data_IF_401072410798
#
_entry.id   IF_401072410798
#
_cell.length_a   1.000
_cell.length_b   1.000
_cell.length_c   1.000
_cell.angle_alpha   90.00
_cell.angle_beta   90.00
_cell.angle_gamma   90.00
#
_symmetry.space_group_name_H-M   'P 1'
#
loop_
_entity.id
_entity.type
_entity.pdbx_description
1 polymer ?
#
# COMPACT_ATOMS: atom_id res chain seq x y z
N UNK A 1 -6.60 30.39 7.75
CA UNK A 1 -6.48 29.61 8.86
C UNK A 1 -6.79 27.95 8.54
N UNK A 2 -4.95 27.58 8.12
CA UNK A 2 -4.75 26.49 7.08
C UNK A 2 -4.72 25.70 8.52
N UNK A 3 -6.56 25.01 8.67
CA UNK A 3 -6.44 23.61 9.38
C UNK A 3 -5.45 22.82 9.15
N UNK A 4 -4.47 22.20 10.07
CA UNK A 4 -3.56 21.59 10.08
C UNK A 4 -4.61 20.24 9.78
N UNK A 5 -4.36 19.45 8.72
CA UNK A 5 -5.26 18.30 8.34
C UNK A 5 -4.19 17.36 8.92
N UNK A 6 -4.33 16.49 9.89
CA UNK A 6 -4.06 15.35 10.51
C UNK A 6 -4.04 14.30 9.36
N UNK A 7 -2.54 14.37 8.88
CA UNK A 7 -1.76 13.30 7.92
C UNK A 7 -3.12 12.07 7.99
N UNK A 8 -4.21 11.59 7.40
CA UNK A 8 -4.74 10.30 7.53
C UNK A 8 -4.11 9.41 7.35
N UNK A 9 -4.07 8.32 8.15
CA UNK A 9 -3.53 7.15 8.04
C UNK A 9 -3.64 5.89 7.54
N UNK A 10 -3.99 5.85 6.13
CA UNK A 10 -4.65 4.65 5.66
C UNK A 10 -4.46 3.12 6.17
N UNK A 11 -3.43 2.45 7.31
CA UNK A 11 -3.25 1.52 7.79
C UNK A 11 -4.46 1.32 8.67
N UNK A 12 -4.36 2.58 9.52
CA UNK A 12 -5.08 2.82 10.86
C UNK A 12 -6.77 3.20 10.26
N UNK A 13 -7.18 3.79 9.25
CA UNK A 13 -8.72 3.47 9.12
C UNK A 13 -9.03 2.01 8.49
N UNK A 14 -7.53 1.29 7.75
CA UNK A 14 -8.62 -0.22 7.60
C UNK A 14 -8.38 -0.72 8.81
N UNK A 15 -7.54 -0.76 10.24
CA UNK A 15 -7.54 -1.11 11.02
C UNK A 15 -9.20 -0.77 11.66
N UNK A 16 -8.97 0.18 11.79
CA UNK A 16 -10.90 0.36 12.18
C UNK A 16 -11.85 -0.41 11.60
N UNK A 17 -11.56 -0.06 10.11
CA UNK A 17 -12.44 -0.69 9.39
C UNK A 17 -12.62 -2.37 10.19
N UNK A 18 -12.05 -3.23 9.66
CA UNK A 18 -11.26 -4.90 10.21
C UNK A 18 -11.96 -4.94 11.57
N UNK A 19 -11.70 -3.92 12.59
CA UNK A 19 -12.03 -4.21 13.85
C UNK A 19 -13.98 -4.54 14.43
N UNK A 20 -14.18 -3.67 13.26
CA UNK A 20 -15.35 -2.86 13.44
C UNK A 20 -16.64 -3.79 12.26
N UNK A 21 -15.89 -4.40 11.83
CA UNK A 21 -17.00 -5.49 11.25
C UNK A 21 -16.29 -6.89 11.27
N UNK A 22 -15.51 -7.10 12.34
CA UNK A 22 -14.70 -8.50 12.95
C UNK A 22 -14.10 -9.47 11.72
N UNK A 23 -13.62 -8.37 11.15
CA UNK A 23 -12.31 -8.93 10.20
C UNK A 23 -11.01 -9.14 10.66
N UNK A 24 -10.68 -10.59 10.88
CA UNK A 24 -9.44 -10.75 11.49
C UNK A 24 -8.43 -10.18 10.98
N UNK A 25 -7.37 -9.31 11.88
CA UNK A 25 -6.34 -9.18 11.49
C UNK A 25 -4.57 -9.84 12.34
N UNK A 26 -4.17 -10.73 11.60
CA UNK A 26 -3.35 -11.31 12.39
C UNK A 26 -2.15 -10.80 13.39
N UNK A 27 -1.53 -10.71 14.63
CA UNK A 27 -0.37 -10.11 15.39
C UNK A 27 0.40 -9.82 14.84
N UNK A 28 0.96 -10.82 14.22
CA UNK A 28 2.39 -11.48 13.67
C UNK A 28 2.72 -12.06 11.96
N UNK A 29 3.46 -11.87 10.96
CA UNK A 29 3.39 -12.44 9.83
C UNK A 29 2.95 -13.64 9.65
N UNK A 30 2.60 -13.85 8.81
CA UNK A 30 1.94 -15.70 8.62
C UNK A 30 0.83 -15.94 7.96
N UNK A 31 0.85 -17.07 7.42
CA UNK A 31 -0.27 -17.69 6.57
C UNK A 31 -1.48 -17.33 7.22
N UNK A 32 -2.40 -17.04 6.79
CA UNK A 32 -3.73 -17.35 7.57
C UNK A 32 -4.90 -17.68 6.35
N UNK A 33 -4.53 -18.98 6.02
CA UNK A 33 -5.30 -19.47 4.84
C UNK A 33 -6.42 -19.49 4.77
N UNK A 34 -7.22 -19.18 6.40
CA UNK A 34 -8.91 -19.43 5.87
C UNK A 34 -9.17 -18.00 5.64
N UNK A 35 -8.67 -16.82 5.35
CA UNK A 35 -9.20 -15.41 5.15
C UNK A 35 -8.35 -14.75 3.89
N UNK A 36 -7.92 -15.83 3.39
CA UNK A 36 -6.41 -14.84 2.55
C UNK A 36 -7.44 -15.58 0.92
N UNK A 37 -8.63 -16.20 0.66
CA UNK A 37 -8.97 -16.36 -0.39
C UNK A 37 -10.17 -15.20 -0.61
N UNK A 38 -10.44 -14.90 0.23
CA UNK A 38 -11.34 -13.45 0.34
C UNK A 38 -11.25 -11.93 0.04
N UNK A 39 -9.97 -12.05 0.52
CA UNK A 39 -9.13 -10.78 0.18
C UNK A 39 -8.49 -10.73 -1.09
N UNK A 40 -8.47 -11.89 -1.81
CA UNK A 40 -8.07 -12.15 -3.31
C UNK A 40 -8.31 -11.88 -3.99
N UNK A 41 -9.99 -12.41 -3.80
CA UNK A 41 -10.87 -12.45 -4.50
C UNK A 41 -11.56 -10.93 -4.73
N UNK A 42 -11.21 -9.84 -3.58
CA UNK A 42 -12.06 -8.80 -3.30
C UNK A 42 -10.92 -7.84 -4.09
N UNK A 43 -9.74 -8.23 -3.97
CA UNK A 43 -8.57 -7.79 -4.97
C UNK A 43 -8.43 -7.52 -6.44
N UNK A 44 -8.92 -8.52 -6.94
CA UNK A 44 -8.55 -8.88 -8.01
C UNK A 44 -10.12 -8.35 -8.77
N UNK A 45 -11.58 -8.26 -8.06
CA UNK A 45 -12.50 -7.36 -8.01
C UNK A 45 -12.17 -5.87 -7.81
N UNK A 46 -11.86 -5.31 -7.33
CA UNK A 46 -11.33 -4.19 -7.05
C UNK A 46 -10.28 -3.39 -8.42
N UNK A 47 -9.91 -4.56 -8.42
CA UNK A 47 -8.36 -3.83 -9.43
C UNK A 47 -8.98 -3.92 -11.27
N UNK A 48 -10.26 -5.11 -11.03
CA UNK A 48 -10.80 -4.47 -12.57
C UNK A 48 -11.87 -3.82 -12.80
N UNK A 49 -12.06 -2.94 -11.40
CA UNK A 49 -13.42 -2.21 -11.41
C UNK A 49 -12.23 -0.67 -11.97
N UNK A 50 -10.66 -0.50 -10.69
CA UNK A 50 -9.62 0.39 -11.09
C UNK A 50 -9.33 0.48 -12.97
N UNK A 51 -9.13 -0.85 -13.53
CA UNK A 51 -8.56 -0.73 -14.99
C UNK A 51 -10.29 -0.10 -15.83
N UNK A 52 -10.76 -0.61 -15.13
CA UNK A 52 -12.23 0.03 -16.37
C UNK A 52 -12.41 1.52 -15.97
N UNK A 53 -12.36 2.13 -14.43
CA UNK A 53 -12.39 3.63 -14.81
C UNK A 53 -10.81 4.25 -15.63
N UNK A 54 -9.52 3.12 -14.90
CA UNK A 54 -8.66 4.10 -15.80
C UNK A 54 -9.05 4.08 -17.43
N UNK A 55 -9.42 3.39 -17.71
CA UNK A 55 -9.62 3.50 -19.79
C UNK A 55 -10.46 4.27 -19.86
N UNK A 56 -11.77 4.62 -19.25
CA UNK A 56 -12.92 5.87 -18.99
C UNK A 56 -11.67 7.04 -18.63
N UNK A 57 -11.40 7.10 -18.13
CA UNK A 57 -10.33 8.77 -17.78
C UNK A 57 -9.80 8.44 -18.81
N UNK A 58 -9.21 7.44 -19.95
CA UNK A 58 -8.29 8.07 -20.97
C UNK A 58 -8.91 8.82 -21.88
N UNK A 59 -9.77 8.79 -22.19
CA UNK A 59 -11.03 9.75 -22.96
C UNK A 59 -11.65 11.05 -22.32
N UNK A 60 -10.34 11.35 -20.89
CA UNK A 60 -11.22 12.39 -20.67
C UNK A 60 -11.56 13.89 -21.77
N UNK A 61 -10.80 14.05 -22.44
CA UNK A 61 -10.42 14.97 -23.11
C UNK A 61 -12.02 15.31 -24.37
N UNK A 62 -12.30 14.05 -24.29
CA UNK A 62 -13.63 14.04 -25.74
C UNK A 62 -14.43 14.37 -24.74
N UNK A 63 -14.68 14.64 -23.28
CA UNK A 63 -16.05 14.41 -22.72
C UNK A 63 -16.31 15.76 -22.34
N UNK A 64 -17.46 16.58 -21.90
CA UNK A 64 -17.56 17.40 -21.13
C UNK A 64 -17.34 17.73 -19.74
N UNK A 65 -17.85 18.68 -19.10
CA UNK A 65 -17.38 19.15 -17.96
C UNK A 65 -17.72 18.21 -16.99
N UNK A 66 -19.13 17.64 -17.26
CA UNK A 66 -19.95 16.78 -15.83
C UNK A 66 -19.26 15.61 -15.78
N UNK A 67 -19.26 14.96 -16.93
CA UNK A 67 -18.34 13.87 -17.36
C UNK A 67 -16.94 13.69 -17.04
N UNK A 68 -16.55 14.63 -17.34
CA UNK A 68 -14.92 14.85 -17.00
C UNK A 68 -14.87 14.46 -15.69
N UNK A 69 -15.91 15.43 -14.40
CA UNK A 69 -16.00 15.48 -13.32
C UNK A 69 -15.70 13.95 -12.82
N UNK A 70 -17.15 13.17 -13.45
CA UNK A 70 -17.45 11.93 -13.04
C UNK A 70 -16.60 10.81 -12.98
N UNK A 71 -15.77 10.94 -14.04
CA UNK A 71 -14.69 10.01 -14.46
C UNK A 71 -13.23 10.12 -13.90
N UNK A 72 -13.00 11.45 -12.78
CA UNK A 72 -11.92 11.66 -12.17
C UNK A 72 -12.84 10.89 -10.55
N UNK A 73 -13.87 11.42 -10.36
CA UNK A 73 -14.47 10.96 -8.98
C UNK A 73 -13.75 9.48 -9.11
N UNK A 74 -14.59 9.00 -10.22
CA UNK A 74 -14.80 7.28 -10.34
C UNK A 74 -13.39 7.03 -10.07
N UNK A 75 -12.52 7.22 -10.86
CA UNK A 75 -10.83 6.91 -11.08
C UNK A 75 -10.37 6.87 -9.70
N UNK A 76 -10.44 8.14 -8.91
CA UNK A 76 -9.82 8.20 -7.66
C UNK A 76 -10.79 7.42 -6.62
N UNK A 77 -12.23 7.07 -6.88
CA UNK A 77 -12.71 6.00 -5.67
C UNK A 77 -12.04 4.30 -5.84
N UNK A 78 -12.13 4.57 -7.05
CA UNK A 78 -11.62 2.66 -7.53
C UNK A 78 -9.81 2.79 -7.36
N UNK A 79 -9.38 3.68 -7.32
CA UNK A 79 -8.10 3.66 -6.64
C UNK A 79 -8.11 3.55 -5.05
N UNK A 80 -8.68 4.13 -4.68
CA UNK A 80 -8.75 4.35 -2.89
C UNK A 80 -9.82 2.61 -2.65
N UNK A 81 -10.55 2.18 -3.16
CA UNK A 81 -10.90 0.62 -2.97
C UNK A 81 -9.74 -0.41 -3.25
N UNK A 82 -8.87 0.13 -4.83
CA UNK A 82 -7.46 -1.15 -4.55
C UNK A 82 -7.02 -0.73 -3.27
N UNK A 83 -6.40 0.23 -2.80
CA UNK A 83 -5.69 0.31 -1.58
C UNK A 83 -6.01 -0.10 0.03
N UNK A 84 -7.71 0.05 -0.11
CA UNK A 84 -8.54 -0.72 1.03
C UNK A 84 -8.07 -1.57 1.00
N UNK A 85 -8.26 -2.63 -0.22
CA UNK A 85 -8.38 -4.32 0.15
C UNK A 85 -7.09 -4.23 0.02
N UNK A 86 -6.06 -4.26 -0.56
CA UNK A 86 -4.81 -4.76 -0.75
C UNK A 86 -4.21 -4.45 0.73
N UNK A 87 -4.39 -3.40 1.40
CA UNK A 87 -4.12 -2.76 2.85
C UNK A 87 -4.45 -4.00 3.86
N UNK A 88 -6.17 -4.06 3.61
CA UNK A 88 -6.95 -5.13 4.09
C UNK A 88 -5.99 -6.66 3.92
N UNK A 89 -5.65 -7.04 2.86
CA UNK A 89 -4.87 -8.25 2.71
C UNK A 89 -3.92 -8.88 3.27
N UNK A 90 -2.87 -7.87 3.30
CA UNK A 90 -2.00 -7.30 3.72
C UNK A 90 -1.71 -7.56 5.72
N UNK A 91 -2.93 -6.73 5.92
CA UNK A 91 -3.01 -6.58 7.65
C UNK A 91 -3.64 -7.95 8.14
N UNK A 92 -4.48 -8.54 7.22
CA UNK A 92 -4.89 -10.19 7.75
C UNK A 92 -4.12 -11.27 7.32
N UNK A 93 -2.88 -10.84 6.83
CA UNK A 93 -1.93 -11.88 6.80
C UNK A 93 -0.70 -11.45 8.68
N UNK A 94 -1.01 -10.66 8.57
CA UNK A 94 -0.15 -9.69 9.61
C UNK A 94 1.65 -9.21 9.28
N UNK A 95 1.29 -8.69 8.10
CA UNK A 95 2.26 -8.14 7.63
C UNK A 95 2.68 -6.43 8.23
N UNK A 96 3.77 -6.27 8.62
CA UNK A 96 3.95 -4.81 9.29
C UNK A 96 4.11 -3.98 8.19
N UNK A 97 2.90 -3.64 7.34
CA UNK A 97 3.21 -2.34 6.64
C UNK A 97 3.68 -1.45 6.76
N UNK A 98 3.52 -0.03 8.07
CA UNK A 98 4.47 0.40 8.37
C UNK A 98 6.22 0.77 8.26
N UNK A 99 6.52 -0.32 8.79
CA UNK A 99 7.88 -0.49 8.98
C UNK A 99 8.16 -0.86 7.56
N UNK A 100 7.48 -1.47 6.88
CA UNK A 100 7.87 -2.32 5.45
C UNK A 100 7.76 -0.78 4.40
N UNK A 101 6.99 0.01 4.88
CA UNK A 101 6.88 1.56 4.26
C UNK A 101 7.92 2.14 4.06
N UNK A 102 8.17 2.58 5.42
CA UNK A 102 9.46 3.01 5.88
C UNK A 102 11.00 2.60 5.36
N UNK A 103 11.10 1.38 5.61
CA UNK A 103 12.14 1.19 4.77
C UNK A 103 12.25 0.93 3.18
N UNK A 104 11.38 0.72 2.77
CA UNK A 104 11.42 0.85 1.30
C UNK A 104 11.48 2.49 0.50
N UNK A 105 10.79 3.32 1.41
CA UNK A 105 10.47 4.76 1.35
C UNK A 105 12.22 5.05 1.40
N UNK A 106 13.03 4.82 2.75
CA UNK A 106 14.51 5.21 2.81
C UNK A 106 15.48 4.28 1.07
N UNK A 107 15.01 3.02 0.89
CA UNK A 107 16.11 2.89 -0.49
C UNK A 107 15.41 3.39 -1.56
N UNK A 108 13.85 3.91 -1.14
CA UNK A 108 13.88 4.73 -2.51
C UNK A 108 14.79 5.97 -2.85
N UNK A 109 14.41 6.81 -1.54
CA UNK A 109 15.33 8.50 -1.73
C UNK A 109 16.77 8.31 -2.18
N UNK A 110 17.41 7.12 -1.50
CA UNK A 110 18.88 6.69 -1.58
C UNK A 110 19.16 6.69 -3.35
N UNK A 111 18.36 6.14 -4.42
CA UNK A 111 17.96 6.51 -5.79
C UNK A 111 18.56 7.60 -5.94
N UNK A 112 18.41 8.65 -5.45
CA UNK A 112 19.07 9.74 -5.98
C UNK A 112 20.60 9.95 -4.80
N UNK A 113 21.69 10.67 -5.95
CA UNK A 113 22.74 10.72 -5.19
C UNK A 113 23.67 11.95 -5.65
N UNK A 114 24.17 12.87 -5.02
CA UNK A 114 24.54 14.27 -4.92
C UNK A 114 23.48 15.09 -5.83
N UNK A 115 22.08 14.86 -5.42
CA UNK A 115 20.98 15.78 -6.24
C UNK A 115 21.08 15.13 -8.35
N UNK A 116 21.47 13.95 -8.10
CA UNK A 116 21.36 13.52 -9.52
C UNK A 116 20.44 11.82 -9.24
N UNK A 117 19.98 12.10 -10.94
CA UNK A 117 18.58 11.15 -10.50
C UNK A 117 19.16 10.26 -12.13
N UNK A 118 19.34 8.97 -12.14
CA UNK A 118 19.09 8.39 -13.30
C UNK A 118 17.59 7.80 -14.06
N UNK A 119 17.40 8.34 -15.20
CA UNK A 119 15.89 8.14 -15.95
C UNK A 119 15.56 7.21 -17.00
N UNK A 120 14.75 6.54 -16.94
CA UNK A 120 14.76 5.44 -18.14
C UNK A 120 14.07 6.53 -19.45
N UNK A 121 13.51 6.40 -20.71
CA UNK A 121 13.45 6.93 -21.46
C UNK A 121 11.62 7.29 -21.23
N UNK A 122 10.77 6.53 -20.46
CA UNK A 122 9.49 6.40 -20.15
C UNK A 122 9.48 7.44 -18.64
N UNK A 123 10.54 7.80 -17.89
CA UNK A 123 10.12 8.92 -17.10
C UNK A 123 10.87 8.12 -15.64
N UNK A 124 10.91 6.73 -15.74
CA UNK A 124 11.18 5.82 -14.55
C UNK A 124 12.56 6.12 -14.03
N UNK A 125 12.73 6.53 -12.59
CA UNK A 125 13.66 6.25 -12.09
C UNK A 125 14.15 4.98 -11.72
N UNK A 126 15.75 5.17 -12.50
CA UNK A 126 16.66 3.63 -12.29
C UNK A 126 17.35 3.66 -10.69
N UNK A 127 17.57 2.48 -10.46
CA UNK A 127 18.50 2.33 -9.76
C UNK A 127 20.15 2.44 -9.99
N UNK A 128 21.01 3.37 -8.85
CA UNK A 128 22.19 3.52 -9.76
C UNK A 128 22.97 2.65 -9.56
N UNK A 129 24.09 2.89 -9.42
CA UNK A 129 25.39 1.85 -9.18
C UNK A 129 25.57 1.39 -8.07
N UNK A 130 25.84 0.66 -7.43
CA UNK A 130 25.83 0.45 -5.95
C UNK A 130 24.64 0.66 -4.82
N UNK A 131 23.28 0.69 -5.95
CA UNK A 131 22.12 0.75 -5.43
C UNK A 131 21.50 -0.44 -4.29
N UNK A 132 21.52 -0.12 -3.16
CA UNK A 132 20.97 -1.39 -2.02
C UNK A 132 19.50 -1.27 -1.87
N UNK A 133 18.63 -2.17 -1.73
CA UNK A 133 17.14 -1.99 -1.37
C UNK A 133 17.53 -2.24 -0.27
N UNK A 134 16.11 -2.13 0.43
CA UNK A 134 15.68 -2.29 1.85
C UNK A 134 16.01 -4.11 2.58
N UNK A 135 16.17 -4.02 3.64
CA UNK A 135 16.39 -5.56 4.23
C UNK A 135 15.10 -5.90 4.55
N UNK A 136 13.86 -6.67 3.94
CA UNK A 136 12.81 -6.46 3.82
C UNK A 136 12.95 -7.65 4.77
N UNK A 137 13.75 -8.78 4.67
CA UNK A 137 13.91 -10.21 5.76
C UNK A 137 13.86 -9.62 6.95
N UNK A 138 14.82 -8.86 7.13
CA UNK A 138 14.60 -8.22 8.64
C UNK A 138 13.89 -7.49 8.99
N UNK A 139 12.51 -6.91 8.40
CA UNK A 139 11.74 -5.79 8.42
C UNK A 139 10.66 -6.80 9.43
N UNK A 140 10.51 -8.39 8.03
CA UNK A 140 9.77 -9.52 8.77
C UNK A 140 10.08 -9.97 9.83
N UNK A 141 11.39 -10.30 10.23
CA UNK A 141 12.18 -11.14 11.22
C UNK A 141 11.72 -10.26 12.80
N UNK A 142 12.00 -8.84 12.34
CA UNK A 142 11.69 -7.69 13.73
C UNK A 142 10.30 -7.92 14.14
N UNK A 143 9.28 -8.02 13.02
CA UNK A 143 8.07 -7.91 13.44
C UNK A 143 7.58 -9.27 13.78
N UNK A 144 7.93 -10.44 13.60
CA UNK A 144 7.91 -11.84 14.45
C UNK A 144 8.83 -11.59 15.83
N UNK A 145 9.96 -11.16 15.65
CA UNK A 145 10.57 -11.19 17.14
C UNK A 145 9.55 -10.26 18.22
N UNK A 146 9.03 -9.30 18.19
CA UNK A 146 8.46 -8.76 19.16
C UNK A 146 6.69 -9.16 19.91
N UNK A 147 6.51 -10.74 19.06
CA UNK A 147 5.50 -11.53 19.64
C UNK A 147 6.05 -12.98 20.62
N UNK A 148 8.19 -12.56 20.40
CA UNK A 148 8.38 -14.34 21.10
C UNK A 148 9.36 -13.29 22.13
N UNK A 149 8.98 -12.78 23.37
CA UNK A 149 10.02 -12.35 24.34
C UNK A 149 10.43 -13.46 24.52
N UNK A 150 12.14 -13.57 23.88
CA UNK A 150 12.89 -14.87 24.13
C UNK A 150 12.87 -14.65 25.85
N UNK A 151 12.70 -16.08 26.47
CA UNK A 151 12.57 -16.97 27.91
C UNK A 151 13.88 -17.00 28.07
N UNK A 152 15.09 -15.40 28.24
CA UNK A 152 16.05 -15.40 29.01
C UNK A 152 16.46 -14.41 29.76
N UNK A 153 15.50 -14.36 31.03
CA UNK A 153 16.02 -13.44 31.86
C UNK A 153 15.36 -13.94 33.64
N UNK A 154 16.08 -15.43 33.71
CA UNK A 154 16.30 -15.88 35.28
C UNK A 154 17.77 -15.83 35.84
#
# INVERSE_FOLDING_TARGET
NYRHNKMTNLYAIRREFMQRFDLPAADQPGLQANTLTMWETMLHEEMAEFLHALKEFKQLASCDQQEQVRRMAELTAEGVDVLNVLTGLLLSQGMPLEAMTEAIHQANLRKQIDGKVVRRADGKILKPEGWQAADKCAVIRQAQSLHHPTADDD
#
